data_IF_977158577916
#
_entry.id   IF_977158577916
#
_cell.length_a   1.000
_cell.length_b   1.000
_cell.length_c   1.000
_cell.angle_alpha   90.00
_cell.angle_beta   90.00
_cell.angle_gamma   90.00
#
_symmetry.space_group_name_H-M   'P 1'
#
loop_
_entity.id
_entity.type
_entity.pdbx_description
1 polymer ?
#
# COMPACT_ATOMS: atom_id res chain seq x y z
N UNK A 1 -4.35 -5.73 23.14
CA UNK A 1 -3.48 -6.30 24.44
C UNK A 1 -2.46 -7.25 24.06
N UNK A 2 -3.05 -8.15 23.00
CA UNK A 2 -1.61 -9.21 22.63
C UNK A 2 -0.65 -8.30 21.48
N UNK A 3 -1.08 -7.54 20.71
CA UNK A 3 -0.01 -6.55 19.59
C UNK A 3 0.72 -5.98 20.44
N UNK A 4 0.38 -5.27 21.64
CA UNK A 4 1.39 -4.36 22.85
C UNK A 4 2.54 -5.13 23.37
N UNK A 5 1.59 -6.54 23.74
CA UNK A 5 2.62 -7.50 24.16
C UNK A 5 4.14 -7.49 23.10
N UNK A 6 3.57 -8.21 21.80
CA UNK A 6 4.22 -8.41 21.18
C UNK A 6 5.47 -7.18 20.83
N UNK A 7 4.94 -6.17 20.42
CA UNK A 7 5.53 -4.87 20.64
C UNK A 7 6.84 -4.77 21.52
N UNK A 8 6.32 -4.63 22.90
CA UNK A 8 6.84 -4.38 23.94
C UNK A 8 8.11 -5.68 24.33
N UNK A 9 7.62 -6.65 23.73
CA UNK A 9 9.05 -7.84 23.60
C UNK A 9 9.94 -7.88 22.80
N UNK A 10 9.53 -7.40 21.46
CA UNK A 10 10.37 -6.88 20.51
C UNK A 10 11.30 -5.98 20.65
N UNK A 11 10.71 -5.10 21.31
CA UNK A 11 11.66 -3.69 21.72
C UNK A 11 12.81 -3.68 22.60
N UNK A 12 12.46 -4.46 23.79
CA UNK A 12 12.91 -5.31 24.71
C UNK A 12 14.19 -6.25 24.36
N UNK A 13 13.71 -7.29 23.49
CA UNK A 13 14.60 -8.00 22.91
C UNK A 13 15.55 -7.28 21.86
N UNK A 14 15.40 -6.27 21.20
CA UNK A 14 16.35 -5.55 20.57
C UNK A 14 17.39 -4.25 21.34
N UNK A 15 16.65 -3.81 22.15
CA UNK A 15 17.27 -3.01 22.70
C UNK A 15 18.79 -3.90 23.57
N UNK A 16 18.58 -4.60 24.42
CA UNK A 16 18.84 -6.12 24.99
C UNK A 16 20.35 -6.24 24.07
N UNK A 17 19.84 -6.82 22.64
CA UNK A 17 20.67 -6.80 21.81
C UNK A 17 21.72 -6.28 21.72
N UNK A 18 21.38 -4.83 21.59
CA UNK A 18 21.66 -3.53 20.99
C UNK A 18 23.02 -3.39 22.03
N UNK A 19 22.81 -3.29 23.20
CA UNK A 19 23.73 -3.91 24.31
C UNK A 19 24.44 -4.45 24.48
N UNK A 20 24.28 -5.80 23.97
CA UNK A 20 25.23 -6.85 23.84
C UNK A 20 26.47 -6.88 22.60
N UNK A 21 26.05 -5.90 21.32
CA UNK A 21 26.61 -6.08 20.29
C UNK A 21 28.21 -5.20 20.61
N UNK A 22 29.10 -6.14 19.82
CA UNK A 22 30.36 -5.39 19.80
C UNK A 22 30.45 -3.59 19.47
N UNK A 23 31.62 -2.91 20.51
CA UNK A 23 31.87 -1.73 20.00
C UNK A 23 32.21 -1.13 18.50
N UNK A 24 32.57 -2.36 17.55
CA UNK A 24 33.10 -1.77 15.99
C UNK A 24 31.73 -2.31 15.37
N UNK A 25 30.70 -2.63 15.64
CA UNK A 25 29.22 -2.29 15.23
C UNK A 25 28.66 -0.97 15.04
N UNK A 26 29.11 -0.15 16.79
CA UNK A 26 28.18 1.14 16.99
C UNK A 26 29.05 2.01 16.16
N UNK A 27 30.37 2.02 15.45
CA UNK A 27 30.84 3.06 14.84
C UNK A 27 30.64 2.68 13.33
N UNK A 28 29.66 1.86 12.48
CA UNK A 28 29.65 1.61 11.20
C UNK A 28 28.44 1.67 11.03
N UNK A 29 26.96 2.29 11.93
CA UNK A 29 25.77 2.08 12.11
C UNK A 29 25.78 3.58 13.29
N UNK A 30 24.53 4.47 12.23
CA UNK A 30 24.33 5.62 12.80
C UNK A 30 23.26 5.65 13.95
N UNK A 31 23.21 6.11 15.41
CA UNK A 31 22.14 6.06 16.46
C UNK A 31 20.93 6.37 15.73
N UNK A 32 20.77 7.30 14.48
CA UNK A 32 19.57 7.34 14.35
C UNK A 32 18.64 5.88 14.03
N UNK A 33 19.22 5.51 12.99
CA UNK A 33 18.95 4.51 12.34
C UNK A 33 18.38 3.20 13.48
N UNK A 34 19.17 2.80 14.16
CA UNK A 34 19.23 2.46 15.38
C UNK A 34 17.98 2.55 16.36
N UNK A 35 17.67 4.05 17.12
CA UNK A 35 17.01 4.24 17.26
C UNK A 35 15.63 4.04 16.13
N UNK A 36 15.13 4.44 15.01
CA UNK A 36 14.08 3.94 13.82
C UNK A 36 13.66 2.80 13.92
N UNK A 37 14.44 1.62 14.18
CA UNK A 37 14.36 -0.04 14.46
C UNK A 37 13.70 0.16 15.29
N UNK A 38 14.58 0.35 16.54
CA UNK A 38 13.40 -0.04 18.27
C UNK A 38 12.04 0.85 18.15
N UNK A 39 11.79 1.96 17.31
CA UNK A 39 10.70 2.67 17.87
C UNK A 39 9.65 2.59 16.13
N UNK A 40 9.97 3.09 15.01
CA UNK A 40 9.15 2.77 13.99
C UNK A 40 9.07 2.07 13.02
N UNK A 41 9.88 1.02 13.03
CA UNK A 41 10.03 -0.23 12.73
C UNK A 41 9.37 -1.12 13.43
N UNK A 42 9.35 -1.15 14.90
CA UNK A 42 8.38 -1.94 15.74
C UNK A 42 6.88 -1.67 15.77
N UNK A 43 6.78 -0.35 15.74
CA UNK A 43 5.56 0.10 15.52
C UNK A 43 4.44 0.08 14.21
N UNK A 44 5.87 -0.66 13.01
CA UNK A 44 5.40 -0.81 11.66
C UNK A 44 4.68 -2.29 12.11
N UNK A 45 5.40 -3.14 12.87
CA UNK A 45 5.02 -4.57 13.12
C UNK A 45 3.75 -4.85 13.52
N UNK A 46 3.71 -3.98 14.83
CA UNK A 46 2.75 -3.95 15.82
C UNK A 46 1.40 -3.45 15.16
N UNK A 47 1.27 -3.00 14.27
CA UNK A 47 -0.08 -2.74 13.11
C UNK A 47 -0.14 -3.39 12.77
N UNK A 48 1.02 -4.08 11.75
CA UNK A 48 0.76 -5.19 11.06
C UNK A 48 -0.13 -6.15 11.65
N UNK A 49 0.73 -6.71 12.77
CA UNK A 49 -0.30 -7.56 13.87
C UNK A 49 -1.63 -7.30 14.07
N UNK A 50 -1.69 -5.84 14.83
CA UNK A 50 -3.07 -5.65 15.15
C UNK A 50 -4.37 -5.29 13.74
N UNK A 51 -3.48 -5.09 12.64
CA UNK A 51 -4.93 -4.56 11.73
C UNK A 51 -4.53 -5.72 10.68
N UNK A 52 -3.79 -6.08 9.89
CA UNK A 52 -3.80 -6.57 8.79
C UNK A 52 -3.56 -7.88 8.85
N UNK A 53 -3.07 -9.03 9.84
CA UNK A 53 -3.64 -9.75 10.07
C UNK A 53 -4.82 -10.37 10.30
N UNK A 54 -5.27 -9.58 11.39
CA UNK A 54 -6.55 -10.06 11.73
C UNK A 54 -7.24 -9.66 10.70
N UNK A 55 -7.02 -8.84 9.62
CA UNK A 55 -7.94 -8.53 8.38
C UNK A 55 -7.87 -9.60 7.13
N UNK A 56 -6.73 -10.33 7.36
CA UNK A 56 -6.55 -11.74 6.28
C UNK A 56 -7.57 -12.53 6.82
N UNK A 57 -7.59 -12.75 8.29
CA UNK A 57 -7.76 -13.93 8.54
C UNK A 57 -9.62 -13.94 8.57
N UNK A 58 -9.99 -12.48 9.25
CA UNK A 58 -11.19 -12.28 8.54
C UNK A 58 -11.71 -12.66 7.33
N UNK A 59 -10.91 -12.14 6.27
CA UNK A 59 -11.40 -11.79 4.61
C UNK A 59 -11.18 -13.70 4.04
N UNK A 60 -10.25 -14.60 5.02
CA UNK A 60 -10.04 -16.00 4.77
C UNK A 60 -11.53 -16.67 5.26
N UNK A 61 -12.16 -17.14 6.79
CA UNK A 61 -12.70 -17.09 6.77
C UNK A 61 -14.53 -16.90 6.23
N UNK A 62 -14.29 -15.31 5.96
CA UNK A 62 -15.60 -14.69 4.66
C UNK A 62 -16.04 -15.70 3.59
N UNK A 63 -14.66 -15.66 2.94
CA UNK A 63 -14.03 -16.34 1.77
C UNK A 63 -14.68 -17.66 1.98
N UNK A 64 -14.36 -18.50 2.32
CA UNK A 64 -14.34 -19.84 3.21
C UNK A 64 -16.00 -19.84 3.46
N UNK A 65 -16.30 -19.71 3.71
CA UNK A 65 -18.02 -19.80 4.42
C UNK A 65 -18.69 -19.16 2.89
N UNK A 66 -18.49 -18.23 2.86
CA UNK A 66 -19.46 -17.75 1.50
C UNK A 66 -19.27 -19.08 0.57
N UNK A 67 -17.93 -19.41 0.05
CA UNK A 67 -17.72 -20.71 -0.77
C UNK A 67 -18.57 -21.70 -0.35
N UNK A 68 -18.50 -22.36 0.74
CA UNK A 68 -19.29 -23.60 1.76
C UNK A 68 -20.58 -23.44 1.37
N UNK A 69 -21.03 -21.97 1.59
CA UNK A 69 -22.53 -21.63 1.45
C UNK A 69 -23.21 -21.83 -0.09
N UNK A 70 -22.33 -20.86 -1.17
CA UNK A 70 -22.75 -21.27 -2.29
C UNK A 70 -22.41 -22.56 -2.95
N UNK A 71 -21.75 -23.64 -2.55
CA UNK A 71 -21.51 -25.32 -2.86
C UNK A 71 -22.70 -25.66 -2.41
N UNK A 72 -22.81 -25.58 -1.10
CA UNK A 72 -23.82 -26.10 -0.11
C UNK A 72 -25.21 -26.32 -1.12
N UNK A 73 -25.82 -24.90 -1.76
CA UNK A 73 -26.97 -24.06 -2.29
C UNK A 73 -26.93 -24.96 -3.38
N UNK A 74 -26.49 -24.67 -4.40
CA UNK A 74 -25.73 -25.12 -6.23
C UNK A 74 -24.32 -24.95 -6.74
N UNK A 75 -24.03 -26.16 -6.55
CA UNK A 75 -22.48 -26.33 -7.66
C UNK A 75 -22.57 -25.34 -8.81
N UNK A 76 -23.81 -25.38 -9.64
CA UNK A 76 -23.55 -24.79 -10.86
C UNK A 76 -23.68 -23.50 -10.84
N UNK A 77 -24.45 -22.97 -10.11
CA UNK A 77 -24.66 -21.41 -9.32
C UNK A 77 -23.20 -20.87 -8.93
N UNK A 78 -22.72 -21.24 -8.01
CA UNK A 78 -21.06 -21.22 -7.49
C UNK A 78 -19.95 -21.48 -8.47
N UNK A 79 -20.63 -21.99 -9.62
CA UNK A 79 -19.45 -22.08 -10.50
C UNK A 79 -19.21 -20.63 -11.52
N UNK A 80 -20.66 -20.43 -11.94
CA UNK A 80 -20.95 -19.43 -12.80
C UNK A 80 -20.62 -17.81 -11.93
N UNK A 81 -20.94 -18.09 -10.62
CA UNK A 81 -20.25 -16.91 -9.90
C UNK A 81 -18.82 -16.90 -9.90
N UNK A 82 -17.93 -17.72 -10.01
CA UNK A 82 -16.37 -17.84 -10.18
C UNK A 82 -16.12 -17.80 -11.07
N UNK A 83 -16.61 -17.58 -12.47
CA UNK A 83 -16.14 -17.04 -13.73
C UNK A 83 -15.47 -16.21 -13.71
N UNK A 84 -15.65 -15.09 -13.01
CA UNK A 84 -14.68 -13.69 -13.43
C UNK A 84 -13.85 -13.48 -12.47
N UNK A 85 -13.55 -14.42 -11.09
CA UNK A 85 -12.32 -14.52 -10.29
C UNK A 85 -11.48 -14.78 -11.33
N UNK A 86 -10.26 -15.49 -11.78
CA UNK A 86 -9.63 -15.45 -12.24
C UNK A 86 -8.74 -14.40 -13.19
N UNK A 87 -10.10 -13.86 -13.69
CA UNK A 87 -9.93 -12.21 -14.31
C UNK A 87 -9.57 -11.23 -13.56
N UNK A 88 -10.06 -11.21 -12.35
CA UNK A 88 -9.72 -10.61 -11.40
C UNK A 88 -8.16 -10.20 -10.44
N UNK A 89 -8.32 -11.62 -10.59
CA UNK A 89 -6.78 -11.83 -9.74
C UNK A 89 -5.45 -11.91 -10.68
N UNK A 90 -5.87 -12.05 -12.18
CA UNK A 90 -4.76 -11.60 -12.97
C UNK A 90 -4.75 -10.37 -13.30
N UNK A 91 -5.78 -9.42 -13.41
CA UNK A 91 -5.71 -7.97 -13.34
C UNK A 91 -4.33 -7.10 -12.38
N UNK A 92 -5.21 -7.60 -10.94
CA UNK A 92 -5.02 -7.40 -9.65
C UNK A 92 -3.52 -7.70 -9.56
N UNK A 93 -2.68 -8.45 -10.18
CA UNK A 93 -1.30 -8.89 -9.84
C UNK A 93 -0.73 -7.80 -11.55
N UNK A 94 -1.05 -7.82 -12.43
CA UNK A 94 -0.80 -6.95 -13.13
C UNK A 94 -0.72 -5.15 -13.09
N UNK A 95 -1.65 -5.20 -12.23
CA UNK A 95 -1.70 -3.73 -11.78
C UNK A 95 -0.79 -3.29 -10.30
N UNK A 96 -0.66 -4.65 -9.93
CA UNK A 96 0.13 -4.50 -8.82
C UNK A 96 1.29 -4.02 -8.97
N UNK A 97 2.12 -4.71 -9.88
CA UNK A 97 3.14 -4.77 -10.41
C UNK A 97 3.21 -3.53 -11.08
N UNK A 98 2.75 -2.56 -11.80
CA UNK A 98 2.80 -1.51 -12.38
C UNK A 98 2.41 -0.24 -11.17
N UNK A 99 1.68 -0.35 -10.74
CA UNK A 99 1.06 0.58 -9.86
C UNK A 99 2.80 0.57 -8.11
N UNK A 100 3.47 -0.35 -8.07
CA UNK A 100 4.54 -0.30 -7.54
C UNK A 100 5.74 0.63 -8.20
N UNK A 101 5.96 0.57 -9.51
CA UNK A 101 7.05 1.29 -10.34
C UNK A 101 6.66 2.30 -10.08
N UNK A 102 5.24 2.87 -10.38
CA UNK A 102 4.83 4.28 -10.72
C UNK A 102 5.03 4.97 -9.05
N UNK A 103 4.65 3.92 -7.85
CA UNK A 103 4.94 4.72 -6.60
C UNK A 103 5.86 5.08 -6.57
N UNK A 104 7.02 4.11 -6.86
CA UNK A 104 8.73 4.52 -6.14
C UNK A 104 8.76 6.04 -6.95
N UNK A 105 8.10 6.16 -8.50
CA UNK A 105 8.76 7.21 -9.15
C UNK A 105 7.85 8.18 -8.64
N UNK A 106 7.02 8.05 -8.32
CA UNK A 106 6.34 9.26 -7.47
C UNK A 106 6.88 9.67 -5.76
N UNK A 107 7.57 8.82 -5.41
CA UNK A 107 8.51 8.95 -3.83
C UNK A 107 9.89 9.19 -3.85
N UNK A 108 10.60 9.05 -5.21
CA UNK A 108 11.38 9.69 -5.77
C UNK A 108 11.49 11.23 -6.13
N UNK A 109 10.19 11.84 -6.40
CA UNK A 109 9.99 12.79 -7.15
C UNK A 109 9.49 14.09 -5.77
N UNK A 110 9.04 13.32 -4.74
CA UNK A 110 8.96 13.82 -3.44
C UNK A 110 9.82 13.66 -2.64
N UNK A 111 10.53 13.41 -2.42
CA UNK A 111 12.46 13.54 -1.89
C UNK A 111 12.73 13.98 -2.41
N UNK A 112 13.28 14.61 -3.86
CA UNK A 112 13.72 15.73 -4.30
C UNK A 112 12.77 16.92 -4.41
N UNK A 113 11.74 16.96 -4.46
CA UNK A 113 10.88 18.26 -3.79
C UNK A 113 10.97 18.98 -2.58
N UNK A 114 11.03 17.56 -1.05
CA UNK A 114 11.36 18.19 -0.11
C UNK A 114 12.94 18.53 0.32
N UNK A 115 13.91 17.64 -0.41
CA UNK A 115 15.42 17.45 -0.25
C UNK A 115 15.49 20.00 -0.61
N UNK A 116 15.00 20.01 -1.95
CA UNK A 116 15.10 21.28 -2.75
C UNK A 116 14.21 21.95 -1.41
N UNK A 117 13.44 21.88 -1.08
CA UNK A 117 12.95 22.52 -0.28
C UNK A 117 13.77 22.72 1.60
N UNK A 118 13.96 21.73 1.61
CA UNK A 118 15.12 22.11 2.89
C UNK A 118 16.38 22.81 2.76
N UNK A 119 17.29 22.47 1.48
CA UNK A 119 18.02 23.12 0.72
C UNK A 119 17.69 24.83 0.85
N UNK A 120 16.42 24.91 0.22
CA UNK A 120 16.15 26.45 0.10
C UNK A 120 15.99 27.57 1.59
N UNK A 121 15.42 26.39 2.67
CA UNK A 121 15.00 26.74 3.78
C UNK A 121 16.50 26.92 4.64
N UNK A 122 17.55 26.34 4.85
CA UNK A 122 18.46 26.44 5.23
C UNK A 122 19.31 27.65 4.63
N UNK A 123 19.25 27.71 3.05
CA UNK A 123 20.10 28.74 2.59
C UNK A 123 19.38 29.84 2.59
N UNK A 124 18.03 30.20 2.96
CA UNK A 124 17.49 31.36 2.58
C UNK A 124 17.98 33.20 3.06
N UNK A 125 19.67 32.89 4.01
CA UNK A 125 20.07 34.10 3.99
C UNK A 125 20.64 34.07 2.95
N UNK A 126 21.58 33.46 2.48
CA UNK A 126 22.25 33.46 1.01
C UNK A 126 21.94 34.01 0.01
N UNK A 127 20.52 32.83 -0.28
CA UNK A 127 19.61 33.27 -1.22
C UNK A 127 19.18 34.49 -1.60
N UNK A 128 18.81 35.24 -0.18
CA UNK A 128 18.52 36.76 -0.07
C UNK A 128 19.32 37.77 0.04
N UNK A 129 20.77 37.31 0.05
CA UNK A 129 21.55 38.35 -0.02
C UNK A 129 22.93 38.58 -1.07
N UNK A 130 22.25 37.85 -1.89
CA UNK A 130 22.80 37.75 -4.16
C UNK A 130 21.26 37.59 -4.84
N UNK A 131 19.97 38.09 -3.97
CA UNK A 131 18.94 38.39 -4.62
C UNK A 131 18.49 37.02 -5.80
N UNK A 132 18.60 35.56 -5.38
CA UNK A 132 18.12 34.75 -6.02
C UNK A 132 17.16 34.41 -5.86
N UNK A 133 16.39 35.43 -5.20
CA UNK A 133 14.93 34.19 -5.03
C UNK A 133 13.75 33.93 -6.13
N UNK A 134 14.25 34.28 -7.08
CA UNK A 134 13.40 33.88 -8.19
C UNK A 134 13.90 32.60 -9.02
N UNK A 135 15.18 32.71 -9.06
CA UNK A 135 15.84 31.23 -9.57
C UNK A 135 15.58 29.91 -8.75
N UNK A 136 15.38 30.04 -7.40
CA UNK A 136 15.21 29.19 -6.24
C UNK A 136 13.27 28.62 -6.11
N UNK A 137 12.58 29.69 -6.53
CA UNK A 137 11.11 29.36 -7.11
C UNK A 137 10.85 29.22 -7.94
N UNK A 138 11.91 29.15 -9.62
CA UNK A 138 11.50 28.50 -10.51
C UNK A 138 12.31 26.89 -10.55
N UNK A 139 13.35 26.74 -9.60
CA UNK A 139 13.83 25.32 -9.28
C UNK A 139 12.95 24.48 -8.74
N UNK A 140 11.81 25.38 -7.15
CA UNK A 140 11.17 24.24 -6.67
C UNK A 140 9.55 24.60 -7.15
N UNK A 141 9.63 24.82 -8.43
CA UNK A 141 8.59 25.14 -9.16
C UNK A 141 8.59 23.92 -10.35
N UNK A 142 9.83 23.52 -10.85
CA UNK A 142 10.02 22.65 -11.73
C UNK A 142 9.80 21.03 -10.90
N UNK A 143 10.72 21.27 -9.64
CA UNK A 143 10.60 19.85 -8.89
C UNK A 143 9.03 19.28 -8.85
N UNK A 144 8.50 20.58 -8.77
CA UNK A 144 6.45 20.36 -7.97
C UNK A 144 6.09 19.67 -9.14
N UNK A 145 6.11 20.21 -10.51
CA UNK A 145 5.93 20.05 -11.56
C UNK A 145 5.77 18.54 -11.94
N UNK A 146 7.22 17.87 -11.47
CA UNK A 146 7.47 16.66 -11.66
C UNK A 146 6.85 15.68 -10.78
N UNK A 147 6.48 15.99 -9.53
CA UNK A 147 6.47 15.50 -8.34
C UNK A 147 4.37 15.43 -8.58
N UNK A 148 3.93 16.28 -9.36
CA UNK A 148 2.29 16.21 -9.56
C UNK A 148 2.53 15.39 -10.90
N UNK A 149 3.11 15.63 -11.79
CA UNK A 149 3.08 14.85 -13.32
C UNK A 149 3.39 13.03 -12.66
N UNK A 150 3.63 12.84 -11.90
CA UNK A 150 3.97 11.45 -11.68
C UNK A 150 3.28 10.88 -10.42
N UNK A 151 2.57 11.75 -9.50
CA UNK A 151 1.61 11.83 -8.53
C UNK A 151 0.32 11.58 -9.45
N UNK A 152 -0.06 11.92 -10.65
CA UNK A 152 -1.29 12.17 -11.33
C UNK A 152 -1.20 11.27 -12.05
N UNK A 153 -0.25 10.82 -12.75
CA UNK A 153 -0.37 9.32 -13.46
C UNK A 153 -1.07 7.88 -12.08
N UNK A 154 -0.04 8.06 -11.43
CA UNK A 154 -0.06 7.12 -10.17
C UNK A 154 -1.55 6.94 -9.74
N UNK A 155 -2.26 8.21 -9.77
CA UNK A 155 -3.51 8.39 -9.18
C UNK A 155 -4.95 7.83 -10.30
N UNK A 156 -4.32 8.28 -11.69
CA UNK A 156 -5.04 8.12 -12.94
C UNK A 156 -5.16 6.06 -13.01
N UNK A 157 -3.99 6.11 -12.67
CA UNK A 157 -3.87 4.38 -13.06
C UNK A 157 -4.77 3.55 -11.51
N UNK A 158 -4.63 4.29 -10.78
CA UNK A 158 -5.71 3.39 -9.32
C UNK A 158 -7.03 3.89 -9.69
N UNK A 159 -6.94 5.02 -9.94
CA UNK A 159 -8.58 5.28 -10.38
C UNK A 159 -9.16 4.37 -11.48
N UNK A 160 -8.51 4.33 -13.22
CA UNK A 160 -8.70 3.16 -13.55
C UNK A 160 -9.18 1.65 -13.65
N UNK A 161 -8.19 1.13 -12.58
CA UNK A 161 -8.31 -0.05 -11.94
C UNK A 161 -9.55 -0.30 -11.42
N UNK A 162 -9.60 0.91 -10.37
CA UNK A 162 -10.58 0.63 -9.16
C UNK A 162 -12.08 0.68 -10.43
N UNK A 163 -12.21 1.30 -11.31
CA UNK A 163 -13.39 1.56 -11.82
C UNK A 163 -13.46 0.29 -12.91
N UNK A 164 -12.77 -0.16 -13.36
CA UNK A 164 -12.78 -1.30 -13.78
C UNK A 164 -13.02 -2.54 -12.99
N UNK A 165 -12.02 -2.70 -12.13
CA UNK A 165 -12.73 -3.69 -11.19
C UNK A 165 -14.37 -3.07 -10.68
N UNK A 166 -14.66 -2.91 -10.29
CA UNK A 166 -15.65 -2.24 -9.80
C UNK A 166 -16.81 -2.79 -11.25
N UNK A 167 -16.73 -1.97 -12.35
CA UNK A 167 -17.06 -2.55 -13.85
C UNK A 167 -17.40 -4.54 -13.78
N UNK A 168 -16.36 -5.10 -13.96
CA UNK A 168 -16.12 -6.35 -13.36
C UNK A 168 -17.21 -6.89 -12.21
N UNK A 169 -17.11 -6.73 -11.44
CA UNK A 169 -17.60 -6.88 -10.33
C UNK A 169 -20.01 -7.05 -10.48
N UNK A 170 -20.03 -5.59 -10.55
CA UNK A 170 -21.44 -5.53 -11.08
C UNK A 170 -21.89 -6.23 -12.56
N UNK A 171 -20.85 -6.73 -13.34
CA UNK A 171 -21.20 -7.51 -14.59
C UNK A 171 -21.01 -9.01 -13.92
N UNK A 172 -20.79 -9.62 -12.96
CA UNK A 172 -20.83 -10.47 -12.03
C UNK A 172 -22.20 -10.88 -11.80
N UNK A 173 -22.39 -9.69 -10.71
CA UNK A 173 -23.29 -9.93 -9.96
C UNK A 173 -24.49 -10.23 -11.13
N UNK A 174 -24.41 -9.02 -11.70
CA UNK A 174 -25.45 -8.90 -13.60
C UNK A 174 -25.71 -10.61 -13.60
N UNK A 175 -24.55 -11.22 -14.41
CA UNK A 175 -24.83 -12.35 -14.87
C UNK A 175 -24.91 -13.16 -14.12
N UNK A 176 -24.63 -13.58 -12.89
CA UNK A 176 -25.09 -14.56 -11.48
C UNK A 176 -27.44 -14.31 -11.70
N UNK A 177 -27.25 -12.87 -11.32
CA UNK A 177 -28.69 -12.78 -11.20
C UNK A 177 -29.94 -12.82 -12.44
N UNK A 178 -28.70 -13.27 -13.68
CA UNK A 178 -29.61 -13.70 -14.70
C UNK A 178 -29.75 -15.06 -14.78
N UNK A 179 -28.75 -15.65 -14.53
CA UNK A 179 -28.24 -17.20 -14.99
C UNK A 179 -28.90 -17.71 -13.81
N UNK A 180 -29.69 -16.74 -12.64
CA UNK A 180 -30.35 -17.25 -11.48
C UNK A 180 -31.66 -17.65 -11.83
N UNK A 181 -32.21 -16.15 -12.62
CA UNK A 181 -33.80 -16.45 -13.06
C UNK A 181 -34.32 -16.99 -14.26
N UNK A 182 -32.84 -17.60 -15.30
CA UNK A 182 -32.90 -18.48 -16.00
C UNK A 182 -33.30 -19.83 -15.57
N UNK A 183 -32.75 -20.26 -14.87
CA UNK A 183 -32.71 -21.91 -13.79
C UNK A 183 -34.08 -21.94 -12.92
N UNK A 184 -34.63 -20.53 -12.62
CA UNK A 184 -35.71 -20.90 -11.72
C UNK A 184 -36.89 -20.60 -13.03
N UNK A 185 -37.24 -20.46 -14.39
CA UNK A 185 -38.08 -20.61 -15.10
C UNK A 185 -37.61 -21.49 -15.56
N UNK A 186 -36.64 -22.14 -16.00
CA UNK A 186 -36.56 -23.14 -16.33
C UNK A 186 -37.04 -24.35 -15.50
N UNK A 187 -37.50 -24.20 -14.20
CA UNK A 187 -37.76 -25.32 -13.01
C UNK A 187 -36.22 -26.23 -13.11
N UNK A 188 -35.46 -25.80 -12.88
CA UNK A 188 -34.14 -26.10 -13.15
C UNK A 188 -33.79 -25.71 -11.59
#
# INVERSE_FOLDING_TARGET
>A
LASEGVAMTLRNALYSHLQNVPYDYHKHVSTGDLVQRCTSDVDTVRRFISVQLLEIVRTVAMVTVACYIMFSTDVRMALISMVLLPVLCVSSFLYFKKVRSQFTLSDEAEGKLSATLQENLAGVRVVRAFGQQRDEVEKFTACNADFRDKTFKLTQLMGIYWGASDAVGYTQIALTLFTGILFVVKGK
#
